data_IF_636791551540
#
_entry.id   IF_636791551540
#
_cell.length_a   1.000
_cell.length_b   1.000
_cell.length_c   1.000
_cell.angle_alpha   90.00
_cell.angle_beta   90.00
_cell.angle_gamma   90.00
#
_symmetry.space_group_name_H-M   'P 1'
#
loop_
_entity.id
_entity.type
_entity.pdbx_description
1 polymer ?
#
# COMPACT_ATOMS: atom_id res chain seq x y z
N UNK A 1 -26.29 38.48 -14.67
CA UNK A 1 -24.96 38.46 -14.72
C UNK A 1 -24.41 37.67 -13.86
N UNK A 2 -24.35 36.32 -14.16
CA UNK A 2 -24.05 34.92 -12.91
C UNK A 2 -22.79 35.52 -12.23
N UNK A 3 -22.70 35.32 -10.98
CA UNK A 3 -20.93 35.36 -10.50
C UNK A 3 -21.05 34.09 -10.62
N UNK A 4 -19.43 33.87 -10.82
CA UNK A 4 -18.68 32.62 -10.60
C UNK A 4 -18.26 32.17 -9.45
N UNK A 5 -18.32 30.93 -9.12
CA UNK A 5 -18.30 29.99 -8.17
C UNK A 5 -17.02 30.01 -7.38
N UNK A 6 -16.36 30.21 -6.40
CA UNK A 6 -14.92 30.06 -5.84
C UNK A 6 -14.80 29.67 -4.29
N UNK A 7 -15.57 27.99 -5.07
CA UNK A 7 -15.27 26.69 -4.16
C UNK A 7 -14.52 25.37 -4.49
N UNK A 8 -13.88 25.45 -5.53
CA UNK A 8 -13.10 24.29 -6.06
C UNK A 8 -11.52 24.17 -5.72
N UNK A 9 -10.86 25.15 -5.07
CA UNK A 9 -9.98 25.21 -4.74
C UNK A 9 -9.42 24.51 -3.32
N UNK A 10 -10.21 24.78 -2.17
CA UNK A 10 -10.15 24.55 -1.02
C UNK A 10 -10.45 23.09 -0.42
N UNK A 11 -10.66 22.02 -1.48
CA UNK A 11 -11.33 20.86 -1.41
C UNK A 11 -9.61 20.19 -1.61
N UNK A 12 -9.34 20.80 -2.69
CA UNK A 12 -7.51 20.17 -3.13
C UNK A 12 -6.76 20.00 -2.72
N UNK A 13 -6.44 21.36 -1.82
CA UNK A 13 -5.44 21.91 -0.86
C UNK A 13 -6.05 20.83 0.28
N UNK A 14 -7.09 20.73 1.14
CA UNK A 14 -7.43 20.24 2.54
C UNK A 14 -7.06 18.32 1.77
N UNK A 15 -7.25 17.72 0.80
CA UNK A 15 -7.36 16.37 0.14
C UNK A 15 -5.17 16.51 0.37
N UNK A 16 -4.47 17.28 -0.85
CA UNK A 16 -3.36 17.33 -0.20
C UNK A 16 -2.96 17.39 1.00
N UNK A 17 -3.28 18.15 1.87
CA UNK A 17 -2.79 18.47 3.28
C UNK A 17 -2.86 17.08 4.27
N UNK A 18 -4.02 16.31 3.77
CA UNK A 18 -3.94 15.27 4.14
C UNK A 18 -3.39 14.13 3.83
N UNK A 19 -3.32 13.96 2.91
CA UNK A 19 -2.21 13.18 2.02
C UNK A 19 -1.27 13.04 2.61
N UNK A 20 -0.30 14.70 2.77
CA UNK A 20 0.53 14.87 3.40
C UNK A 20 1.11 14.54 5.07
N UNK A 21 0.33 14.72 5.70
CA UNK A 21 -0.21 13.96 7.20
C UNK A 21 -0.12 12.45 6.96
N UNK A 22 -0.69 11.79 6.32
CA UNK A 22 -0.43 10.73 6.18
C UNK A 22 0.29 9.39 5.85
N UNK A 23 1.64 10.45 5.14
CA UNK A 23 2.91 10.25 4.20
C UNK A 23 3.46 10.24 5.42
N UNK A 24 3.65 11.09 5.82
CA UNK A 24 4.42 11.96 7.43
C UNK A 24 4.32 10.53 8.81
N UNK A 25 3.18 10.47 8.45
CA UNK A 25 2.21 9.66 9.49
C UNK A 25 3.09 7.96 9.23
N UNK A 26 3.01 7.86 7.98
CA UNK A 26 3.51 6.45 7.88
C UNK A 26 4.98 6.24 8.47
N UNK A 27 5.54 7.45 7.72
CA UNK A 27 7.24 7.30 8.06
C UNK A 27 7.84 7.37 9.22
N UNK A 28 7.46 7.85 10.26
CA UNK A 28 7.28 8.06 11.87
C UNK A 28 6.88 7.01 12.16
N UNK A 29 5.75 6.27 12.21
CA UNK A 29 5.15 5.43 13.09
C UNK A 29 5.75 3.81 12.69
N UNK A 30 6.44 3.79 11.24
CA UNK A 30 7.02 2.74 11.28
C UNK A 30 8.32 2.56 11.87
N UNK A 31 8.76 4.23 12.13
CA UNK A 31 10.69 4.03 12.67
C UNK A 31 10.07 4.14 14.19
N UNK A 32 9.12 4.24 15.17
CA UNK A 32 8.43 4.64 16.32
C UNK A 32 6.96 4.38 16.09
N UNK A 33 6.40 3.59 16.80
CA UNK A 33 5.28 3.23 17.05
C UNK A 33 4.53 3.99 17.70
N UNK A 34 5.24 4.81 18.78
CA UNK A 34 4.87 5.40 19.95
C UNK A 34 5.22 7.45 19.56
N UNK A 35 5.34 7.64 17.97
CA UNK A 35 6.07 8.65 17.89
C UNK A 35 5.07 9.72 18.03
N UNK A 36 5.06 10.65 18.89
CA UNK A 36 4.15 11.63 19.41
C UNK A 36 3.39 12.45 17.88
N UNK A 37 1.70 12.13 18.14
CA UNK A 37 0.83 13.04 17.05
C UNK A 37 1.56 14.38 16.86
N UNK A 38 1.62 15.41 17.96
CA UNK A 38 2.46 16.73 17.66
C UNK A 38 3.85 16.84 16.73
N UNK A 39 4.33 15.62 17.00
CA UNK A 39 5.61 15.61 15.89
C UNK A 39 5.48 15.24 15.13
N UNK A 40 3.76 14.92 14.44
CA UNK A 40 3.96 14.43 13.04
C UNK A 40 3.05 15.28 12.60
N UNK A 41 2.38 16.17 13.23
CA UNK A 41 1.94 17.52 12.66
C UNK A 41 2.80 18.52 12.20
N UNK A 42 3.63 18.70 13.21
CA UNK A 42 4.77 19.39 12.82
C UNK A 42 5.63 19.27 11.89
N UNK A 43 5.88 17.64 11.15
CA UNK A 43 6.22 17.42 10.29
C UNK A 43 5.64 17.49 8.97
N UNK A 44 4.68 17.69 9.17
CA UNK A 44 3.29 17.50 7.76
C UNK A 44 3.11 18.81 7.71
N UNK A 45 4.17 20.14 8.86
CA UNK A 45 3.54 21.40 8.26
C UNK A 45 1.97 21.44 8.65
N UNK A 46 1.66 21.35 9.76
CA UNK A 46 -0.12 21.59 9.53
C UNK A 46 -0.48 21.65 11.24
N UNK A 47 -0.99 23.04 11.29
CA UNK A 47 -1.20 23.41 12.95
C UNK A 47 -2.25 22.13 13.75
N UNK A 48 -1.42 22.10 15.11
CA UNK A 48 -2.56 21.40 15.95
C UNK A 48 -4.04 20.87 15.86
N UNK A 49 -5.00 22.08 15.65
CA UNK A 49 -6.12 22.12 15.65
C UNK A 49 -6.26 21.30 14.36
N UNK A 50 -6.25 21.76 13.48
CA UNK A 50 -6.59 21.00 12.03
C UNK A 50 -6.08 19.81 12.24
N UNK A 51 -4.88 19.32 12.19
CA UNK A 51 -4.31 17.89 12.59
C UNK A 51 -5.27 16.95 13.81
N UNK A 52 -5.64 17.23 14.87
CA UNK A 52 -7.01 16.43 15.96
C UNK A 52 -8.32 16.64 15.33
N UNK A 53 -8.46 17.78 14.43
CA UNK A 53 -9.90 17.51 14.17
C UNK A 53 -10.07 16.87 12.90
N UNK A 54 -8.70 16.20 12.23
CA UNK A 54 -8.76 15.17 11.04
C UNK A 54 -8.50 13.41 11.81
N UNK A 55 -8.04 13.82 12.69
CA UNK A 55 -7.42 12.34 13.19
C UNK A 55 -7.37 12.40 15.02
N UNK A 56 -8.27 12.92 15.53
CA UNK A 56 -8.64 12.54 17.18
C UNK A 56 -8.07 11.78 17.68
N UNK A 57 -7.53 10.72 17.44
CA UNK A 57 -6.80 9.86 18.39
C UNK A 57 -5.79 9.08 17.55
N UNK A 58 -4.63 8.25 18.39
CA UNK A 58 -3.34 8.16 17.55
C UNK A 58 -3.92 6.49 17.03
N UNK A 59 -5.57 5.73 17.34
CA UNK A 59 -5.89 4.73 16.24
C UNK A 59 -6.53 4.97 15.32
N UNK A 60 -7.23 6.30 15.15
CA UNK A 60 -8.00 6.83 14.03
C UNK A 60 -6.76 7.48 13.26
N UNK A 61 -6.03 7.28 13.08
CA UNK A 61 -4.36 8.59 12.67
C UNK A 61 -3.98 7.06 11.88
N UNK A 62 -3.98 5.87 12.77
CA UNK A 62 -3.09 4.16 12.15
C UNK A 62 -3.72 3.80 10.89
N UNK A 63 -5.27 3.98 11.89
CA UNK A 63 -6.28 3.22 10.28
C UNK A 63 -6.11 4.12 9.07
N UNK A 64 -6.53 4.90 9.29
CA UNK A 64 -6.10 5.92 7.58
C UNK A 64 -4.32 6.07 6.95
N UNK A 65 -3.38 5.85 7.72
CA UNK A 65 -2.57 5.48 7.06
C UNK A 65 -2.55 4.07 6.53
N UNK A 66 -2.92 2.82 7.19
CA UNK A 66 -2.99 1.80 6.78
C UNK A 66 -3.84 1.89 5.52
N UNK A 67 -5.26 2.54 5.52
CA UNK A 67 -6.07 2.65 4.52
C UNK A 67 -5.24 3.37 2.95
N UNK A 68 -4.86 4.74 3.54
CA UNK A 68 -3.82 5.26 2.19
C UNK A 68 -2.81 4.23 2.16
N UNK A 69 -1.69 3.40 2.69
CA UNK A 69 -0.70 3.17 2.25
C UNK A 69 -1.36 1.56 1.01
N UNK A 70 -2.52 0.82 1.68
CA UNK A 70 -2.98 -0.45 1.02
C UNK A 70 -2.95 0.36 -0.30
N UNK A 71 -3.95 1.68 -0.50
CA UNK A 71 -4.49 2.33 -1.56
C UNK A 71 -3.19 2.45 -2.43
N UNK A 72 -2.50 3.27 -1.91
CA UNK A 72 -1.31 3.59 -2.58
C UNK A 72 -0.50 2.59 -3.54
N UNK A 73 -0.27 1.06 -2.64
CA UNK A 73 0.19 -0.15 -3.12
C UNK A 73 -0.55 -0.27 -4.66
N UNK A 74 -2.04 -0.54 -4.47
CA UNK A 74 -2.81 -0.94 -5.31
C UNK A 74 -2.96 0.04 -6.37
N UNK A 75 -2.66 1.45 -6.48
CA UNK A 75 -2.85 2.36 -7.76
C UNK A 75 -1.46 2.02 -8.21
N UNK A 76 -0.01 1.84 -7.71
CA UNK A 76 0.48 1.84 -8.23
C UNK A 76 1.25 0.55 -8.79
N UNK A 77 0.12 -0.67 -9.21
CA UNK A 77 0.22 -1.63 -10.67
C UNK A 77 -0.25 -0.39 -11.77
N UNK A 78 -1.08 0.39 -11.90
CA UNK A 78 -1.40 0.89 -13.25
C UNK A 78 -0.64 2.18 -14.09
N UNK A 79 0.13 2.62 -12.73
CA UNK A 79 0.96 3.62 -13.17
C UNK A 79 2.31 2.85 -13.53
N UNK A 80 2.68 1.53 -12.86
CA UNK A 80 4.25 1.05 -13.05
C UNK A 80 3.85 0.20 -15.03
N UNK A 81 2.76 -0.06 -15.07
CA UNK A 81 2.03 -0.19 -16.20
C UNK A 81 2.23 0.36 -17.39
N UNK A 82 2.37 1.48 -17.10
CA UNK A 82 2.09 2.89 -18.10
C UNK A 82 3.62 3.11 -18.48
N UNK A 83 4.65 3.02 -17.43
CA UNK A 83 6.09 3.58 -17.29
C UNK A 83 7.13 2.37 -17.84
N UNK A 84 6.69 0.81 -17.68
CA UNK A 84 7.55 -0.03 -17.34
C UNK A 84 7.21 -1.39 -18.42
N UNK A 85 7.72 -2.12 -18.62
CA UNK A 85 7.60 -3.47 -19.41
C UNK A 85 6.66 -4.00 -18.57
N UNK A 86 5.33 -4.85 -18.94
CA UNK A 86 5.11 -5.73 -17.73
C UNK A 86 5.40 -6.80 -17.04
N UNK A 87 6.51 -6.86 -16.84
CA UNK A 87 7.24 -8.05 -16.16
C UNK A 87 7.61 -7.41 -15.13
N UNK A 88 8.58 -6.12 -14.98
CA UNK A 88 9.40 -5.19 -14.48
C UNK A 88 8.02 -4.83 -13.34
N UNK A 89 7.10 -4.15 -14.13
CA UNK A 89 5.98 -3.29 -13.28
C UNK A 89 5.54 -4.42 -12.29
N UNK A 90 5.03 -5.72 -12.81
CA UNK A 90 5.07 -6.70 -11.86
C UNK A 90 5.68 -7.05 -10.17
N UNK A 91 7.05 -7.02 -10.59
CA UNK A 91 8.12 -6.97 -10.02
C UNK A 91 8.50 -5.81 -9.14
N UNK A 92 8.57 -5.08 -9.65
CA UNK A 92 8.48 -3.62 -8.95
C UNK A 92 7.00 -3.33 -7.88
N UNK A 93 6.27 -3.72 -8.32
CA UNK A 93 4.68 -3.63 -7.40
C UNK A 93 5.15 -4.68 -6.60
N UNK A 94 5.39 -6.14 -6.67
CA UNK A 94 5.77 -7.36 -5.55
C UNK A 94 6.56 -6.29 -4.20
N UNK A 95 7.48 -5.67 -5.13
CA UNK A 95 8.54 -5.24 -4.14
C UNK A 95 7.93 -4.09 -3.05
N UNK A 96 7.07 -3.03 -3.73
CA UNK A 96 5.77 -2.02 -2.80
C UNK A 96 4.98 -2.94 -1.90
N UNK A 97 4.58 -3.97 -2.21
CA UNK A 97 3.76 -5.11 -1.21
C UNK A 97 4.50 -5.40 -0.36
N UNK A 98 5.62 -6.21 -0.54
CA UNK A 98 6.87 -6.37 0.75
C UNK A 98 7.02 -5.30 1.70
N UNK A 99 7.47 -4.23 1.23
CA UNK A 99 7.60 -3.26 2.22
C UNK A 99 6.49 -2.96 3.13
N UNK A 100 4.91 -2.59 2.24
CA UNK A 100 3.97 -2.61 3.06
C UNK A 100 3.33 -3.64 3.82
N UNK A 101 3.62 -4.87 3.63
CA UNK A 101 3.79 -6.18 4.65
C UNK A 101 4.48 -5.92 6.14
N UNK A 102 5.79 -5.40 5.79
CA UNK A 102 6.46 -4.76 6.59
C UNK A 102 6.02 -3.79 7.68
N UNK A 103 5.55 -2.53 6.79
CA UNK A 103 5.06 -1.45 7.26
C UNK A 103 3.89 -1.69 8.49
N UNK A 104 3.40 -2.69 8.20
CA UNK A 104 2.17 -3.36 8.49
C UNK A 104 2.06 -3.97 9.77
N UNK A 105 3.55 -5.14 9.60
CA UNK A 105 3.87 -5.91 10.66
C UNK A 105 4.20 -4.79 11.61
N UNK A 106 4.99 -3.82 11.62
CA UNK A 106 5.50 -2.80 12.58
C UNK A 106 4.29 -2.25 13.55
N UNK A 107 2.63 -1.69 12.92
CA UNK A 107 1.74 -1.60 13.23
C UNK A 107 0.50 -2.28 13.50
N UNK A 108 0.81 -3.64 13.86
CA UNK A 108 0.35 -4.63 14.10
C UNK A 108 -0.76 -4.59 15.23
N UNK A 109 0.40 -4.11 16.49
CA UNK A 109 -0.45 -3.75 18.04
C UNK A 109 -1.51 -2.62 17.98
N UNK A 110 -1.23 -1.35 17.09
CA UNK A 110 -2.11 -0.36 16.98
C UNK A 110 -2.68 -0.67 16.35
N UNK A 111 -2.65 -1.25 15.25
CA UNK A 111 -3.94 -1.34 14.56
C UNK A 111 -5.24 -2.93 14.88
N UNK A 112 -5.22 -3.96 15.92
CA UNK A 112 -5.28 -4.54 16.74
C UNK A 112 -6.10 -3.19 17.84
N UNK A 113 -5.10 -2.59 18.31
CA UNK A 113 -6.04 -1.67 19.43
C UNK A 113 -7.48 -0.94 18.70
N UNK A 114 -6.93 -0.34 17.22
CA UNK A 114 -8.00 0.41 16.39
C UNK A 114 -8.88 -0.04 16.01
N UNK A 115 -9.26 -1.23 15.86
CA UNK A 115 -10.02 -2.02 15.35
C UNK A 115 -10.94 -2.52 16.03
N UNK A 116 -12.27 -2.02 16.06
CA UNK A 116 -13.15 -2.88 16.40
C UNK A 116 -14.27 -3.68 15.67
N UNK A 117 -13.82 -4.08 14.08
CA UNK A 117 -14.52 -4.66 13.21
C UNK A 117 -13.16 -5.06 12.88
N UNK A 118 -12.34 -5.97 12.67
CA UNK A 118 -10.98 -6.47 11.87
C UNK A 118 -11.53 -7.23 10.78
N UNK A 119 -12.31 -7.72 10.45
CA UNK A 119 -12.85 -7.86 9.00
C UNK A 119 -12.99 -7.67 8.01
N UNK A 120 -14.16 -6.62 7.96
CA UNK A 120 -14.38 -5.78 7.19
C UNK A 120 -12.92 -4.81 6.69
N UNK A 121 -11.74 -4.18 7.19
CA UNK A 121 -10.86 -3.70 7.10
C UNK A 121 -9.96 -4.92 5.81
N UNK A 122 -9.88 -5.65 6.47
CA UNK A 122 -8.82 -7.12 6.04
C UNK A 122 -9.86 -7.25 4.50
N UNK A 123 -11.10 -7.03 4.39
CA UNK A 123 -11.35 -7.30 3.61
C UNK A 123 -11.33 -6.64 1.90
N UNK A 124 -11.51 -4.75 2.54
CA UNK A 124 -11.12 -3.76 1.89
C UNK A 124 -9.68 -3.66 1.58
N UNK A 125 -8.75 -3.89 1.97
CA UNK A 125 -7.13 -4.43 1.72
C UNK A 125 -7.41 -5.58 0.68
N UNK A 126 -7.91 -6.54 1.11
CA UNK A 126 -7.82 -7.85 0.21
C UNK A 126 -7.82 -7.17 -1.26
N UNK A 127 -9.78 -6.88 -1.26
CA UNK A 127 -10.21 -6.82 -2.65
C UNK A 127 -8.99 -5.29 -3.46
N UNK A 128 -8.71 -4.32 -3.07
CA UNK A 128 -7.82 -3.84 -3.96
C UNK A 128 -6.32 -4.58 -4.19
N UNK A 129 -5.74 -5.14 -3.46
CA UNK A 129 -4.68 -5.64 -3.77
C UNK A 129 -4.92 -6.61 -4.98
N UNK A 130 -5.99 -7.52 -4.35
CA UNK A 130 -6.48 -8.70 -5.63
C UNK A 130 -6.87 -7.77 -7.00
N UNK A 131 -7.66 -6.88 -7.27
CA UNK A 131 -7.54 -5.81 -8.26
C UNK A 131 -6.29 -5.77 -8.98
N UNK A 132 -5.24 -5.21 -8.07
CA UNK A 132 -4.21 -4.29 -8.72
C UNK A 132 -3.06 -6.13 -9.69
N UNK A 133 -2.87 -6.84 -8.87
CA UNK A 133 -2.70 -8.68 -8.92
C UNK A 133 -3.36 -8.85 -10.14
N UNK A 134 -4.83 -8.78 -10.57
CA UNK A 134 -5.57 -9.16 -11.89
C UNK A 134 -5.25 -8.06 -12.91
N UNK A 135 -4.80 -6.80 -12.85
CA UNK A 135 -4.69 -6.20 -13.61
C UNK A 135 -2.87 -6.54 -14.51
N UNK A 136 -2.34 -6.95 -13.16
CA UNK A 136 -0.82 -6.73 -13.57
C UNK A 136 -0.90 -8.32 -14.45
N UNK A 137 -0.98 -9.24 -14.00
CA UNK A 137 -1.04 -11.00 -14.44
C UNK A 137 -2.12 -10.22 -15.93
N UNK A 138 -2.83 -9.70 -16.18
CA UNK A 138 -3.18 -9.51 -17.28
C UNK A 138 -2.74 -8.90 -18.66
N UNK A 139 -2.13 -8.20 -17.91
CA UNK A 139 -1.11 -7.43 -18.57
C UNK A 139 -0.13 -8.28 -19.02
N UNK A 140 0.26 -9.11 -18.27
CA UNK A 140 2.07 -9.73 -18.36
C UNK A 140 1.32 -11.24 -19.74
N UNK A 141 0.01 -11.63 -19.32
CA UNK A 141 -0.20 -12.48 -20.24
C UNK A 141 -0.54 -12.28 -21.24
N UNK A 142 -1.07 -11.18 -21.65
CA UNK A 142 -1.07 -10.47 -23.15
C UNK A 142 -0.10 -10.01 -23.44
N UNK A 143 1.46 -9.87 -23.29
CA UNK A 143 2.56 -9.49 -23.36
C UNK A 143 3.50 -10.57 -23.26
N UNK A 144 2.77 -12.12 -23.42
CA UNK A 144 3.53 -13.13 -23.07
C UNK A 144 4.73 -13.60 -22.05
N UNK A 145 4.63 -12.66 -21.27
CA UNK A 145 6.13 -12.37 -20.81
C UNK A 145 5.54 -13.62 -19.05
N UNK A 146 4.67 -14.10 -19.01
CA UNK A 146 4.26 -15.13 -18.22
C UNK A 146 3.13 -16.29 -18.99
N UNK A 147 3.52 -17.36 -18.23
CA UNK A 147 2.51 -18.62 -18.85
C UNK A 147 1.23 -17.94 -18.33
N UNK A 148 0.41 -18.48 -19.31
CA UNK A 148 -1.02 -18.38 -19.62
C UNK A 148 -1.96 -18.87 -18.25
N UNK A 149 -2.94 -18.68 -17.92
CA UNK A 149 -3.98 -18.86 -17.06
C UNK A 149 -3.65 -19.52 -15.69
N UNK A 150 -2.66 -17.94 -15.32
CA UNK A 150 -2.28 -17.73 -13.98
C UNK A 150 -3.77 -17.13 -13.27
N UNK A 151 -4.12 -18.16 -12.13
CA UNK A 151 -5.27 -17.79 -11.61
C UNK A 151 -4.90 -15.97 -10.26
N UNK A 152 -5.25 -15.12 -10.29
CA UNK A 152 -5.37 -14.36 -9.16
C UNK A 152 -4.88 -15.29 -7.57
N UNK A 153 -6.08 -15.12 -7.47
CA UNK A 153 -6.16 -16.13 -5.68
C UNK A 153 -4.88 -17.03 -5.74
N UNK A 154 -4.52 -18.12 -6.73
CA UNK A 154 -3.20 -18.75 -6.56
C UNK A 154 -1.49 -18.37 -6.56
N UNK A 155 -1.86 -17.17 -7.40
CA UNK A 155 -0.54 -15.81 -7.22
C UNK A 155 -0.62 -14.98 -5.35
N UNK A 156 -1.66 -14.62 -5.38
CA UNK A 156 -2.18 -14.16 -3.97
C UNK A 156 -1.41 -15.19 -2.66
N UNK A 157 -2.02 -16.43 -2.92
CA UNK A 157 -1.22 -17.56 -1.60
C UNK A 157 0.33 -17.86 -1.67
N UNK A 158 0.53 -17.80 -3.44
CA UNK A 158 1.81 -18.04 -3.59
C UNK A 158 2.68 -16.85 -3.06
N UNK A 159 2.44 -15.87 -2.76
CA UNK A 159 2.95 -14.75 -1.71
C UNK A 159 2.55 -13.99 -0.39
N UNK A 160 1.37 -15.06 -0.39
CA UNK A 160 1.46 -14.98 1.08
C UNK A 160 2.33 -15.63 2.23
N UNK A 161 3.72 -15.77 1.80
CA UNK A 161 4.72 -16.08 2.62
C UNK A 161 5.39 -14.58 2.94
N UNK A 162 4.91 -13.60 2.48
CA UNK A 162 5.61 -12.37 2.96
C UNK A 162 5.01 -12.11 4.01
N UNK A 163 3.58 -12.41 4.36
CA UNK A 163 3.12 -12.05 5.92
C UNK A 163 3.81 -12.69 6.78
N UNK A 164 4.72 -14.15 6.73
CA UNK A 164 5.43 -14.91 7.66
C UNK A 164 6.46 -14.58 8.12
N UNK A 165 7.21 -13.20 7.28
CA UNK A 165 8.32 -12.99 7.03
C UNK A 165 8.32 -12.27 8.72
N UNK A 166 9.52 -12.54 9.38
CA UNK A 166 10.11 -11.44 10.59
C UNK A 166 10.25 -10.06 10.34
N UNK A 167 9.94 -9.43 10.30
CA UNK A 167 10.23 -7.58 10.10
C UNK A 167 11.70 -6.79 10.97
N UNK A 168 12.06 -7.93 12.03
CA UNK A 168 13.62 -7.36 12.89
C UNK A 168 14.22 -8.15 11.98
N UNK A 169 14.10 -9.27 11.09
CA UNK A 169 15.34 -9.90 10.74
C UNK A 169 15.69 -9.49 9.25
N UNK A 170 16.50 -9.58 8.17
CA UNK A 170 17.34 -9.73 7.10
C UNK A 170 15.56 -10.05 6.10
N UNK A 171 14.41 -9.19 6.28
CA UNK A 171 13.68 -9.65 5.73
C UNK A 171 13.78 -9.27 4.06
N UNK A 172 14.14 -7.86 3.58
CA UNK A 172 14.52 -7.76 2.35
C UNK A 172 14.93 -8.76 1.17
N UNK A 173 16.39 -9.03 2.34
CA UNK A 173 16.57 -10.42 1.62
C UNK A 173 16.01 -11.73 1.20
N UNK A 174 15.11 -11.83 2.12
CA UNK A 174 14.41 -13.16 2.56
C UNK A 174 13.01 -12.60 1.42
N UNK A 175 12.23 -11.86 1.54
CA UNK A 175 11.15 -10.98 0.37
C UNK A 175 11.69 -11.06 -1.09
N UNK A 176 12.87 -10.84 -1.71
CA UNK A 176 14.04 -9.98 -2.66
C UNK A 176 13.44 -12.09 -3.04
N UNK A 177 14.46 -12.96 -2.64
CA UNK A 177 14.47 -13.79 -3.32
C UNK A 177 13.17 -15.38 -3.18
N UNK A 178 12.07 -14.70 -2.51
CA UNK A 178 10.75 -15.49 -2.42
C UNK A 178 9.94 -15.13 -3.24
N UNK A 179 10.00 -13.70 -4.00
CA UNK A 179 9.16 -12.92 -4.93
C UNK A 179 9.92 -13.53 -6.19
N UNK A 180 11.23 -13.53 -6.11
CA UNK A 180 11.96 -13.99 -7.60
C UNK A 180 11.58 -15.41 -8.02
N UNK A 181 11.49 -16.36 -7.07
CA UNK A 181 11.22 -17.20 -7.25
C UNK A 181 9.65 -17.96 -7.55
N UNK A 182 8.97 -16.70 -6.76
CA UNK A 182 7.43 -16.48 -7.89
C UNK A 182 7.48 -15.73 -9.34
N UNK A 183 8.08 -15.22 -9.58
CA UNK A 183 8.59 -14.30 -11.13
C UNK A 183 9.02 -15.71 -11.70
N UNK A 184 10.18 -16.69 -11.07
CA UNK A 184 10.55 -17.56 -11.90
C UNK A 184 9.40 -18.87 -12.74
N UNK A 185 8.60 -18.94 -11.24
CA UNK A 185 7.59 -19.86 -11.66
C UNK A 185 6.73 -19.32 -12.56
N UNK A 186 6.63 -18.16 -13.04
CA UNK A 186 5.17 -17.56 -13.41
C UNK A 186 5.96 -17.25 -14.71
N UNK A 187 7.49 -17.13 -14.76
CA UNK A 187 8.17 -17.13 -16.35
C UNK A 187 8.17 -18.34 -17.25
N UNK A 188 8.28 -19.53 -15.96
CA UNK A 188 7.96 -21.06 -16.82
C UNK A 188 7.16 -21.26 -17.66
N UNK A 189 7.15 -22.12 -19.26
CA UNK A 189 6.37 -21.88 -19.76
C UNK A 189 5.93 -20.72 -20.40
N UNK A 190 6.06 -19.47 -20.34
CA UNK A 190 6.19 -18.47 -21.36
C UNK A 190 5.87 -18.25 -22.44
N UNK A 191 4.99 -18.05 -23.07
CA UNK A 191 5.18 -17.99 -24.95
C UNK A 191 6.44 -17.70 -25.68
N UNK A 192 7.18 -16.36 -24.78
CA UNK A 192 7.87 -15.24 -25.59
C UNK A 192 9.24 -15.84 -25.02
#
# INVERSE_FOLDING_TARGET
>A
MRHPDKQAPLRSDAQRNRERILEVALTELTRSADAPLSAIAKKAGVGQGTFYRNFPSREALVLEVYRYEVQQVADTAAQLLCARPPEVALREWMDRLAQYAMAKAGLANALREATTAPGTFKSIAHGLLTDAVTLLLAANERAGTIRPGVDTDDFMLAIAGLWQIDPRGDWQSRAGRLLDLVMDGLRSGAPN
#
